data_IF_613086682743
#
_entry.id   IF_613086682743
#
_cell.length_a   1.000
_cell.length_b   1.000
_cell.length_c   1.000
_cell.angle_alpha   90.00
_cell.angle_beta   90.00
_cell.angle_gamma   90.00
#
_symmetry.space_group_name_H-M   'P 1'
#
loop_
_entity.id
_entity.type
_entity.pdbx_description
1 polymer ?
#
# COMPACT_ATOMS: atom_id res chain seq x y z
N UNK A 1 16.97 -2.62 -28.91
CA UNK A 1 18.24 -3.89 -28.48
C UNK A 1 17.97 -3.88 -27.09
N UNK A 2 17.70 -5.67 -27.11
CA UNK A 2 16.99 -6.21 -26.33
C UNK A 2 17.64 -7.39 -25.73
N UNK A 3 18.06 -6.64 -24.36
CA UNK A 3 19.36 -7.12 -22.83
C UNK A 3 18.06 -8.56 -23.40
N UNK A 4 18.57 -10.07 -24.15
CA UNK A 4 17.61 -10.63 -23.81
C UNK A 4 18.49 -11.66 -22.71
N UNK A 5 17.98 -12.75 -22.14
CA UNK A 5 18.46 -13.53 -20.75
C UNK A 5 19.87 -13.98 -21.30
N UNK A 6 20.13 -14.75 -22.36
CA UNK A 6 21.38 -15.09 -23.08
C UNK A 6 22.60 -14.12 -22.99
N UNK A 7 22.15 -12.88 -22.80
CA UNK A 7 23.34 -12.03 -23.03
C UNK A 7 23.88 -11.15 -22.13
N UNK A 8 22.92 -11.37 -20.32
CA UNK A 8 23.27 -11.62 -19.52
C UNK A 8 24.29 -12.56 -19.01
N UNK A 9 23.56 -13.86 -19.32
CA UNK A 9 24.74 -14.78 -18.93
C UNK A 9 25.54 -14.76 -19.57
N UNK A 10 25.97 -14.81 -20.66
CA UNK A 10 27.34 -14.27 -21.24
C UNK A 10 27.92 -13.19 -20.32
N UNK A 11 27.92 -12.32 -20.09
CA UNK A 11 28.14 -11.04 -19.43
C UNK A 11 28.74 -11.82 -17.69
N UNK A 12 27.26 -12.51 -17.59
CA UNK A 12 27.70 -13.04 -15.94
C UNK A 12 28.88 -14.43 -16.03
N UNK A 13 29.04 -15.05 -17.01
CA UNK A 13 30.15 -15.98 -17.41
C UNK A 13 31.29 -14.60 -17.21
N UNK A 14 31.91 -14.10 -18.40
CA UNK A 14 32.82 -13.17 -18.23
C UNK A 14 32.82 -12.46 -16.78
N UNK A 15 32.05 -11.58 -15.94
CA UNK A 15 32.09 -11.66 -14.77
C UNK A 15 32.97 -12.58 -13.72
N UNK A 16 31.99 -13.89 -13.82
CA UNK A 16 32.66 -14.95 -13.58
C UNK A 16 34.41 -15.09 -13.58
N UNK A 17 34.44 -15.12 -14.37
CA UNK A 17 35.82 -15.29 -15.09
C UNK A 17 36.86 -14.59 -14.10
N UNK A 18 36.21 -13.18 -14.20
CA UNK A 18 37.20 -12.47 -13.70
C UNK A 18 37.31 -12.02 -12.35
N UNK A 19 35.97 -12.23 -11.87
CA UNK A 19 36.07 -12.03 -10.16
C UNK A 19 36.23 -13.31 -9.51
N UNK A 20 36.06 -14.14 -9.89
CA UNK A 20 35.27 -15.74 -9.41
C UNK A 20 34.31 -16.03 -9.29
N UNK A 21 33.85 -17.20 -9.35
CA UNK A 21 32.23 -17.31 -8.67
C UNK A 21 32.32 -17.17 -7.35
N UNK A 22 33.14 -17.32 -6.34
CA UNK A 22 32.79 -16.72 -4.95
C UNK A 22 32.64 -15.55 -4.71
N UNK A 23 33.36 -14.68 -5.81
CA UNK A 23 33.45 -13.03 -5.35
C UNK A 23 32.46 -12.59 -5.99
N UNK A 24 31.63 -13.03 -7.20
CA UNK A 24 30.26 -12.43 -7.24
C UNK A 24 29.15 -12.22 -6.40
N UNK A 25 29.06 -13.33 -5.39
CA UNK A 25 27.91 -13.25 -3.99
C UNK A 25 28.26 -12.32 -3.52
N UNK A 26 29.53 -12.02 -3.23
CA UNK A 26 30.15 -11.20 -1.88
C UNK A 26 30.09 -9.75 -2.07
N UNK A 27 30.95 -9.55 -3.52
CA UNK A 27 30.32 -8.21 -3.65
C UNK A 27 29.12 -7.51 -3.99
N UNK A 28 27.85 -8.76 -4.46
CA UNK A 28 26.64 -8.25 -4.42
C UNK A 28 26.05 -8.14 -3.12
N UNK A 29 26.78 -8.77 -2.32
CA UNK A 29 26.46 -8.88 -0.57
C UNK A 29 26.39 -7.14 -0.29
N UNK A 30 27.63 -6.60 -0.20
CA UNK A 30 28.28 -5.47 -0.25
C UNK A 30 28.06 -4.20 -1.02
N UNK A 31 27.33 -4.86 -2.26
CA UNK A 31 26.65 -3.46 -3.15
C UNK A 31 25.15 -3.09 -3.03
N UNK A 32 24.17 -4.47 -2.18
CA UNK A 32 23.16 -4.74 -1.96
C UNK A 32 23.02 -4.30 -0.82
N UNK A 33 23.66 -4.24 0.40
CA UNK A 33 23.75 -3.72 2.05
C UNK A 33 23.75 -1.64 1.71
N UNK A 34 24.72 -2.25 0.82
CA UNK A 34 25.08 -0.16 0.59
C UNK A 34 23.79 0.30 -0.24
N UNK A 35 23.14 -0.33 -1.36
CA UNK A 35 21.84 -0.12 -1.85
C UNK A 35 20.88 -0.02 -1.28
N UNK A 36 20.60 -0.59 0.17
CA UNK A 36 19.47 -0.56 0.92
C UNK A 36 19.41 0.33 2.05
N UNK A 37 20.80 0.50 2.73
CA UNK A 37 21.02 1.39 3.28
C UNK A 37 20.60 3.10 2.48
N UNK A 38 21.45 3.26 1.38
CA UNK A 38 20.90 4.29 0.63
C UNK A 38 19.26 4.96 -0.21
N UNK A 39 18.49 3.48 0.05
CA UNK A 39 17.16 3.29 -0.36
C UNK A 39 16.52 4.02 0.83
N UNK A 40 16.95 3.54 2.39
CA UNK A 40 16.13 3.91 3.34
C UNK A 40 16.60 5.15 3.74
N UNK A 41 18.21 5.80 3.51
CA UNK A 41 18.01 7.31 3.75
C UNK A 41 17.04 7.85 2.53
N UNK A 42 16.84 8.05 1.49
CA UNK A 42 16.44 8.22 0.70
C UNK A 42 14.85 8.33 1.11
N UNK A 43 14.61 6.84 1.18
CA UNK A 43 12.92 7.41 2.01
C UNK A 43 12.58 8.28 3.30
N UNK A 44 13.69 7.99 4.18
CA UNK A 44 13.53 9.16 5.02
C UNK A 44 13.55 10.49 4.81
N UNK A 45 14.32 10.94 3.83
CA UNK A 45 14.39 12.18 3.26
C UNK A 45 12.80 12.19 2.69
N UNK A 46 12.34 11.65 1.78
CA UNK A 46 11.41 11.89 1.12
C UNK A 46 10.48 11.92 2.45
N UNK A 47 9.94 11.27 3.02
CA UNK A 47 9.34 11.52 4.77
C UNK A 47 9.07 12.75 4.92
N UNK A 48 10.39 13.14 5.17
CA UNK A 48 10.83 14.23 6.28
C UNK A 48 10.55 15.74 5.33
N UNK A 49 10.59 15.68 3.95
CA UNK A 49 10.54 16.55 3.12
C UNK A 49 8.99 16.40 3.21
N UNK A 50 8.12 15.83 2.53
CA UNK A 50 6.81 15.67 2.87
C UNK A 50 5.88 16.29 4.10
N UNK A 51 6.77 15.70 5.11
CA UNK A 51 6.23 16.31 6.69
C UNK A 51 6.29 18.13 6.37
N UNK A 52 7.97 18.65 6.13
CA UNK A 52 7.67 19.80 6.68
C UNK A 52 7.06 21.36 5.36
N UNK A 53 7.40 19.77 3.95
CA UNK A 53 5.78 21.04 2.94
C UNK A 53 5.04 20.48 3.28
N UNK A 54 4.26 19.66 3.73
CA UNK A 54 3.08 19.53 3.76
C UNK A 54 2.46 20.34 5.12
N UNK A 55 2.97 20.66 6.43
CA UNK A 55 3.40 21.60 7.38
C UNK A 55 2.84 22.97 6.88
N UNK A 56 3.90 23.42 6.04
CA UNK A 56 3.91 24.81 5.36
C UNK A 56 2.74 24.71 4.81
N UNK A 57 2.55 24.06 3.38
CA UNK A 57 1.51 24.28 2.54
C UNK A 57 -0.19 23.96 3.12
N UNK A 58 -0.25 23.22 4.10
CA UNK A 58 -1.25 23.49 5.27
C UNK A 58 -1.72 24.53 5.94
N UNK A 59 -0.23 25.50 6.41
CA UNK A 59 -0.78 26.36 7.52
C UNK A 59 -1.18 27.74 5.95
N UNK A 60 -0.49 27.59 4.65
CA UNK A 60 -0.34 28.82 3.92
C UNK A 60 -2.06 28.46 3.16
N UNK A 61 -2.57 27.53 3.23
CA UNK A 61 -3.93 27.18 2.71
C UNK A 61 -4.81 27.52 3.49
N UNK A 62 -4.21 26.88 5.05
CA UNK A 62 -5.45 27.76 5.95
C UNK A 62 -5.63 29.22 6.17
N UNK A 63 -4.48 29.65 6.44
CA UNK A 63 -4.45 31.36 6.02
C UNK A 63 -4.86 31.96 4.98
N UNK A 64 -4.69 31.29 3.61
CA UNK A 64 -5.25 31.89 2.76
C UNK A 64 -6.84 31.54 2.49
N UNK A 65 -7.38 30.26 3.02
CA UNK A 65 -8.88 29.69 3.26
C UNK A 65 -9.44 30.96 3.80
N UNK A 66 -8.96 31.41 5.35
CA UNK A 66 -9.39 32.15 6.50
C UNK A 66 -9.57 33.95 5.96
N UNK A 67 -8.60 34.06 5.54
CA UNK A 67 -8.64 35.67 4.48
C UNK A 67 -9.30 35.94 3.64
N UNK A 68 -9.69 34.48 2.81
CA UNK A 68 -10.49 34.93 1.68
C UNK A 68 -12.13 34.03 1.91
N UNK A 69 -12.43 34.00 2.78
CA UNK A 69 -13.78 34.09 3.11
C UNK A 69 -14.75 32.97 2.87
N UNK A 70 -14.84 31.94 3.30
CA UNK A 70 -15.71 31.13 2.80
C UNK A 70 -16.72 30.71 4.32
N UNK A 71 -17.38 31.14 4.28
CA UNK A 71 -18.63 30.96 4.96
C UNK A 71 -19.77 29.96 4.05
N UNK A 72 -18.81 28.25 4.12
CA UNK A 72 -19.80 27.38 3.38
C UNK A 72 -20.44 26.28 4.46
N UNK A 73 -21.17 26.22 5.07
CA UNK A 73 -21.86 25.22 5.79
C UNK A 73 -22.20 24.38 4.62
N UNK A 74 -21.92 22.81 4.96
CA UNK A 74 -22.09 22.01 4.18
C UNK A 74 -22.15 20.83 5.06
N UNK A 75 -22.60 20.61 6.31
CA UNK A 75 -23.30 19.39 6.59
C UNK A 75 -24.01 18.39 5.57
N UNK A 76 -23.99 17.01 5.58
CA UNK A 76 -24.31 16.18 5.38
C UNK A 76 -25.35 16.53 3.89
N UNK A 77 -24.70 15.46 2.74
CA UNK A 77 -25.05 13.89 2.68
C UNK A 77 -24.42 12.99 1.11
N UNK A 78 -23.65 12.03 1.16
CA UNK A 78 -24.65 11.14 0.64
C UNK A 78 -24.07 10.94 -0.83
N UNK A 79 -23.26 10.34 -1.41
CA UNK A 79 -23.01 9.23 -2.36
C UNK A 79 -22.10 8.42 -2.28
N UNK A 80 -22.72 7.00 -2.07
CA UNK A 80 -22.41 5.82 -2.88
C UNK A 80 -21.91 5.97 -4.13
N UNK A 81 -20.69 5.01 -3.77
CA UNK A 81 -20.30 4.28 -5.21
C UNK A 81 -19.46 2.90 -5.11
N UNK A 82 -20.27 2.12 -5.31
CA UNK A 82 -20.05 0.92 -5.03
C UNK A 82 -19.05 0.30 -5.62
N UNK A 83 -18.33 -1.06 -5.31
CA UNK A 83 -18.02 -2.18 -5.42
C UNK A 83 -17.18 -2.83 -4.85
N UNK A 84 -17.61 -4.20 -4.07
CA UNK A 84 -16.75 -5.68 -4.49
C UNK A 84 -16.53 -6.09 -2.98
N UNK A 85 -17.03 -6.54 -2.12
CA UNK A 85 -16.78 -7.79 -1.53
C UNK A 85 -17.74 -8.41 -0.51
N UNK A 86 -18.57 -9.45 -0.87
CA UNK A 86 -19.12 -10.42 0.25
C UNK A 86 -18.57 -10.28 1.49
N UNK A 87 -18.98 -10.32 2.79
CA UNK A 87 -18.69 -10.72 3.80
C UNK A 87 -19.26 -11.82 4.42
N UNK A 88 -18.37 -12.53 4.07
CA UNK A 88 -18.80 -13.68 4.69
C UNK A 88 -19.26 -13.84 6.72
N UNK A 89 -20.53 -13.82 6.85
CA UNK A 89 -21.20 -13.84 8.07
C UNK A 89 -20.61 -14.66 9.52
N UNK A 90 -19.88 -13.94 10.47
CA UNK A 90 -19.74 -15.46 11.20
C UNK A 90 -20.68 -15.91 11.63
N UNK A 91 -20.73 -17.29 12.12
CA UNK A 91 -21.10 -18.07 12.66
C UNK A 91 -22.64 -18.12 12.85
N UNK A 92 -23.39 -18.67 11.68
CA UNK A 92 -24.53 -19.17 12.26
C UNK A 92 -24.56 -20.09 13.02
N UNK A 93 -25.16 -20.79 14.04
CA UNK A 93 -25.29 -22.26 14.53
C UNK A 93 -26.21 -22.48 14.07
N UNK A 94 -26.54 -23.89 13.27
CA UNK A 94 -27.73 -24.31 12.86
C UNK A 94 -28.03 -24.90 13.75
N UNK A 95 -29.72 -24.12 13.97
CA UNK A 95 -31.02 -24.43 14.86
C UNK A 95 -31.67 -25.81 13.90
N UNK A 96 -31.42 -26.51 13.96
CA UNK A 96 -32.40 -27.64 12.96
C UNK A 96 -33.72 -27.01 13.09
N UNK A 97 -34.49 -26.88 12.20
CA UNK A 97 -35.61 -26.72 12.10
C UNK A 97 -36.56 -27.57 12.62
N UNK A 98 -37.43 -27.67 13.23
CA UNK A 98 -38.89 -28.67 13.71
C UNK A 98 -39.01 -28.13 15.22
N UNK A 99 -39.81 -27.48 15.59
CA UNK A 99 -40.37 -27.46 16.37
C UNK A 99 -41.35 -26.21 16.16
N UNK A 100 -42.55 -26.54 15.70
CA UNK A 100 -43.99 -25.76 15.41
C UNK A 100 -44.79 -25.73 16.88
N UNK A 101 -44.92 -24.80 17.10
CA UNK A 101 -46.07 -24.30 18.34
C UNK A 101 -47.32 -24.20 18.21
N UNK A 102 -48.55 -25.52 18.22
CA UNK A 102 -49.81 -25.30 17.73
C UNK A 102 -50.79 -24.25 17.46
N UNK A 103 -51.04 -23.89 16.57
CA UNK A 103 -52.24 -22.39 16.30
C UNK A 103 -53.34 -23.72 15.92
N UNK A 104 -54.29 -23.73 16.87
CA UNK A 104 -55.12 -24.13 17.08
C UNK A 104 -56.32 -23.33 16.48
N UNK A 105 -57.08 -23.50 15.39
CA UNK A 105 -58.01 -22.72 14.92
C UNK A 105 -58.82 -21.48 16.07
N UNK A 106 -58.99 -20.69 15.68
CA UNK A 106 -59.93 -19.55 15.94
C UNK A 106 -61.38 -20.24 15.09
N UNK A 107 -62.71 -19.60 15.65
CA UNK A 107 -62.98 -18.95 16.95
C UNK A 107 -64.32 -20.35 17.26
#
# INVERSE_FOLDING_TARGET
MNLSSTEILVILVVALVVIGPKGLPDAAKTFAKTYREFRKVTGSIQKEINDVVGETTGMLTETTDTLMGRDTTSTASSTSSAASAPQVPPNRVYRPADELPDEEETP
#
